data_IF_169503724606
#
_entry.id   IF_169503724606
#
_cell.length_a   1.000
_cell.length_b   1.000
_cell.length_c   1.000
_cell.angle_alpha   90.00
_cell.angle_beta   90.00
_cell.angle_gamma   90.00
#
_symmetry.space_group_name_H-M   'P 1'
#
loop_
_entity.id
_entity.type
_entity.pdbx_description
1 polymer ?
#
# COMPACT_ATOMS: atom_id res chain seq x y z
N UNK A 1 -0.01 22.88 0.61
CA UNK A 1 -0.25 22.41 -0.59
C UNK A 1 -1.78 21.96 -1.22
N UNK A 2 -2.60 21.76 -2.47
CA UNK A 2 -3.52 20.75 -2.82
C UNK A 2 -2.78 19.80 -3.14
N UNK A 3 -3.17 18.55 -2.51
CA UNK A 3 -2.94 17.06 -3.02
C UNK A 3 -4.02 16.10 -3.27
N UNK A 4 -3.88 15.99 -4.30
CA UNK A 4 -4.78 14.55 -5.04
C UNK A 4 -4.66 13.11 -4.53
N UNK A 5 -5.29 12.81 -3.97
CA UNK A 5 -5.19 11.20 -2.96
C UNK A 5 -6.20 10.42 -4.05
N UNK A 6 -5.50 9.44 -4.76
CA UNK A 6 -6.16 8.44 -5.51
C UNK A 6 -6.23 7.08 -4.71
N UNK A 7 -7.27 6.12 -4.63
CA UNK A 7 -7.40 5.43 -3.66
C UNK A 7 -7.83 5.75 -2.43
N UNK A 8 -8.50 7.35 -2.23
CA UNK A 8 -8.78 7.94 -0.67
C UNK A 8 -9.85 7.13 -0.14
N UNK A 9 -10.76 6.37 -0.59
CA UNK A 9 -11.46 5.29 0.77
C UNK A 9 -10.96 4.13 0.82
N UNK A 10 -9.82 3.76 0.25
CA UNK A 10 -9.01 2.43 0.17
C UNK A 10 -8.19 2.89 2.17
N UNK A 11 -7.37 1.87 2.46
CA UNK A 11 -6.95 1.41 3.46
C UNK A 11 -5.89 2.28 3.82
N UNK A 12 -5.01 2.78 2.86
CA UNK A 12 -4.28 3.64 3.37
C UNK A 12 -4.11 5.12 2.67
N UNK A 13 -4.91 5.03 1.33
CA UNK A 13 -5.56 6.61 1.34
C UNK A 13 -6.20 7.04 2.39
N UNK A 14 -7.15 6.82 3.09
CA UNK A 14 -7.74 7.27 3.88
C UNK A 14 -7.10 7.30 5.12
N UNK A 15 -6.14 7.29 5.39
CA UNK A 15 -5.14 7.64 6.58
C UNK A 15 -4.47 8.25 6.16
N UNK A 16 -3.83 8.62 5.24
CA UNK A 16 -3.31 9.68 4.20
C UNK A 16 -3.64 10.88 4.25
N UNK A 17 -5.23 10.45 3.51
CA UNK A 17 -6.41 11.80 3.73
C UNK A 17 -5.96 12.53 4.90
N UNK A 18 -6.46 11.82 6.01
CA UNK A 18 -6.71 12.02 7.41
C UNK A 18 -5.36 12.68 7.82
N UNK A 19 -4.55 12.64 7.75
CA UNK A 19 -2.98 13.10 8.20
C UNK A 19 -2.54 14.30 7.61
N UNK A 20 -3.04 14.02 6.20
CA UNK A 20 -2.86 15.35 5.19
C UNK A 20 -3.35 16.45 5.58
N UNK A 21 -5.04 16.38 5.71
CA UNK A 21 -5.47 17.68 6.08
C UNK A 21 -5.11 17.62 7.66
N UNK A 22 -4.61 17.35 8.53
CA UNK A 22 -4.08 17.47 9.75
C UNK A 22 -3.08 18.43 9.91
N UNK A 23 -2.28 18.21 8.44
CA UNK A 23 -1.37 18.80 8.37
C UNK A 23 -1.45 20.13 7.85
N UNK A 24 -2.79 20.47 7.56
CA UNK A 24 -3.38 21.78 7.15
C UNK A 24 -3.00 22.14 5.47
N UNK A 25 -2.96 20.30 4.85
CA UNK A 25 -3.21 20.25 3.70
C UNK A 25 -4.96 20.55 2.66
N UNK A 26 -4.52 21.35 1.67
CA UNK A 26 -6.28 21.25 1.20
C UNK A 26 -6.13 19.56 0.26
N UNK A 27 -6.79 18.56 0.79
CA UNK A 27 -6.71 17.39 0.05
C UNK A 27 -8.33 16.85 -1.15
N UNK A 28 -7.76 16.33 -1.84
CA UNK A 28 -9.25 16.06 -3.04
C UNK A 28 -8.73 14.58 -3.13
N UNK A 29 -9.88 13.49 -2.65
CA UNK A 29 -10.05 12.27 -2.85
C UNK A 29 -10.56 11.72 -4.74
N UNK A 30 -10.25 10.60 -4.60
CA UNK A 30 -10.57 10.24 -5.76
C UNK A 30 -10.59 8.41 -5.26
N UNK A 31 -11.91 8.07 -5.49
CA UNK A 31 -11.76 5.85 -5.27
C UNK A 31 -12.91 6.14 -6.01
N UNK A 32 -13.40 5.07 -6.43
CA UNK A 32 -14.33 4.18 -8.02
C UNK A 32 -15.21 3.55 -7.16
N UNK A 33 -14.86 3.02 -5.80
CA UNK A 33 -15.84 2.33 -4.94
C UNK A 33 -16.38 1.03 -5.45
N UNK A 34 -15.48 0.11 -5.83
CA UNK A 34 -15.64 -1.12 -6.47
C UNK A 34 -15.68 -2.03 -5.52
N UNK A 35 -16.50 -3.01 -5.60
CA UNK A 35 -17.01 -4.06 -5.35
C UNK A 35 -16.10 -5.88 -5.18
N UNK A 36 -14.54 -4.84 -5.29
CA UNK A 36 -13.57 -6.56 -4.67
C UNK A 36 -13.40 -7.13 -3.09
N UNK A 37 -14.42 -5.73 -2.12
CA UNK A 37 -14.50 -6.24 -0.84
C UNK A 37 -15.89 -5.67 -0.67
N UNK A 38 -16.51 -5.16 -0.03
CA UNK A 38 -17.34 -4.70 0.82
C UNK A 38 -17.43 -3.59 0.51
N UNK A 39 -17.80 -2.83 -0.22
CA UNK A 39 -17.87 -1.71 -0.28
C UNK A 39 -18.10 -0.78 0.44
N UNK A 40 -19.16 -1.07 1.40
CA UNK A 40 -19.45 0.00 3.15
C UNK A 40 -18.32 0.04 3.63
N UNK A 41 -17.29 -1.15 4.09
CA UNK A 41 -16.19 -0.85 4.79
C UNK A 41 -15.47 0.86 3.93
N UNK A 42 -15.08 1.12 2.82
CA UNK A 42 -14.71 1.90 2.44
C UNK A 42 -15.43 3.27 2.50
N UNK A 43 -16.91 3.44 2.55
CA UNK A 43 -18.10 4.09 2.95
C UNK A 43 -17.63 4.29 4.33
N UNK A 44 -17.64 3.83 5.76
CA UNK A 44 -17.24 4.08 6.70
C UNK A 44 -15.44 4.75 6.95
N UNK A 45 -14.95 3.89 6.11
CA UNK A 45 -13.17 4.62 6.32
C UNK A 45 -13.21 6.57 5.89
N UNK A 46 -14.06 6.99 4.93
CA UNK A 46 -14.72 8.24 4.41
C UNK A 46 -15.49 8.98 5.47
N UNK A 47 -16.41 8.13 6.30
CA UNK A 47 -17.13 9.23 7.10
C UNK A 47 -15.96 9.18 8.40
N UNK A 48 -15.31 7.97 8.55
CA UNK A 48 -13.77 8.77 9.62
C UNK A 48 -13.22 9.04 9.67
N UNK A 49 -13.01 9.26 8.73
CA UNK A 49 -12.00 10.51 8.07
C UNK A 49 -12.79 11.66 8.40
N UNK A 50 -13.66 12.24 7.99
CA UNK A 50 -14.92 13.37 8.11
C UNK A 50 -14.96 13.49 9.81
N UNK A 51 -15.54 13.13 10.10
CA UNK A 51 -15.84 12.93 11.71
C UNK A 51 -14.39 13.14 12.23
N UNK A 52 -12.91 13.21 12.05
CA UNK A 52 -12.12 13.79 12.29
C UNK A 52 -11.83 15.40 12.05
N UNK A 53 -11.90 15.62 10.61
CA UNK A 53 -11.00 16.67 10.06
C UNK A 53 -12.00 17.20 9.35
N UNK A 54 -13.39 16.85 9.39
CA UNK A 54 -14.51 17.64 8.52
C UNK A 54 -14.33 17.43 7.25
N UNK A 55 -15.47 17.76 6.23
CA UNK A 55 -15.54 18.10 4.84
C UNK A 55 -14.51 17.73 3.80
N UNK A 56 -14.11 16.72 2.98
CA UNK A 56 -13.26 16.75 1.69
C UNK A 56 -13.75 16.18 0.59
N UNK A 57 -13.42 17.07 -0.44
CA UNK A 57 -13.57 16.58 -1.87
C UNK A 57 -13.33 15.29 -2.20
N UNK A 58 -14.45 14.73 -2.47
CA UNK A 58 -14.31 13.40 -2.92
C UNK A 58 -15.04 12.65 -4.48
N UNK A 59 -14.06 12.30 -5.16
CA UNK A 59 -14.64 12.25 -6.66
C UNK A 59 -14.81 10.71 -6.93
N UNK A 60 -16.02 9.98 -7.44
CA UNK A 60 -16.41 8.79 -7.84
C UNK A 60 -16.44 8.90 -9.22
N UNK A 61 -14.98 8.30 -9.27
CA UNK A 61 -14.30 8.24 -10.79
C UNK A 61 -13.54 6.61 -10.64
N UNK A 62 -13.60 6.12 -12.20
CA UNK A 62 -12.83 4.69 -12.68
C UNK A 62 -11.63 5.38 -12.51
N UNK A 63 -10.44 5.00 -12.97
CA UNK A 63 -9.00 5.45 -13.50
C UNK A 63 -9.02 5.13 -14.40
N UNK A 64 -9.60 4.04 -15.06
CA UNK A 64 -9.81 3.66 -16.87
C UNK A 64 -10.78 4.73 -17.70
N UNK A 65 -11.72 5.94 -16.77
CA UNK A 65 -11.86 7.11 -17.59
C UNK A 65 -10.81 8.26 -18.09
N UNK A 66 -10.41 7.84 -18.81
CA UNK A 66 -9.19 9.23 -19.05
C UNK A 66 -10.35 10.51 -19.13
N UNK A 67 -11.49 10.40 -20.11
CA UNK A 67 -11.77 12.04 -19.46
C UNK A 67 -12.42 12.62 -18.81
N UNK A 68 -12.71 11.27 -17.66
CA UNK A 68 -13.13 11.92 -16.06
C UNK A 68 -12.08 12.38 -15.70
N UNK A 69 -10.88 11.59 -15.57
CA UNK A 69 -9.51 11.96 -14.66
C UNK A 69 -8.65 13.08 -15.35
N UNK A 70 -9.26 14.18 -17.05
CA UNK A 70 -8.89 14.58 -17.14
C UNK A 70 -9.31 16.05 -16.75
N UNK A 71 -10.96 15.84 -16.32
CA UNK A 71 -11.75 16.68 -16.19
C UNK A 71 -11.59 17.29 -14.59
N UNK A 72 -10.66 16.11 -14.28
CA UNK A 72 -10.59 16.25 -12.82
C UNK A 72 -9.13 17.27 -12.60
N UNK A 73 -8.39 16.85 -12.98
CA UNK A 73 -6.85 17.68 -13.39
C UNK A 73 -7.31 19.47 -13.79
N UNK A 74 -7.82 19.44 -14.18
CA UNK A 74 -8.57 20.59 -15.06
C UNK A 74 -8.94 21.38 -13.57
N UNK A 75 -10.06 20.73 -13.27
CA UNK A 75 -10.89 21.20 -12.11
C UNK A 75 -9.87 21.94 -11.02
N UNK A 76 -9.51 20.66 -10.34
CA UNK A 76 -8.35 20.67 -9.49
C UNK A 76 -7.02 21.27 -9.06
N UNK A 77 -6.41 20.99 -10.11
CA UNK A 77 -5.10 21.48 -10.00
C UNK A 77 -4.21 20.93 -9.66
N UNK A 78 -3.53 20.10 -8.96
CA UNK A 78 -3.10 19.58 -7.95
C UNK A 78 -1.41 19.33 -8.31
N UNK A 79 -0.83 20.30 -7.01
CA UNK A 79 0.38 20.65 -6.45
C UNK A 79 1.20 19.16 -6.80
N UNK A 80 0.61 18.39 -5.89
CA UNK A 80 0.99 16.74 -5.45
C UNK A 80 0.37 16.39 -5.99
N UNK A 81 0.44 14.51 -6.13
CA UNK A 81 -0.29 13.18 -6.64
C UNK A 81 0.16 12.79 -5.86
N UNK A 82 -0.71 11.85 -4.44
CA UNK A 82 -0.91 10.44 -4.15
C UNK A 82 -1.09 9.63 -4.70
N UNK A 83 -0.76 8.45 -5.61
CA UNK A 83 -1.69 8.00 -6.33
C UNK A 83 -1.24 6.23 -5.52
N UNK A 84 -2.46 6.12 -4.81
CA UNK A 84 -2.48 4.84 -4.06
C UNK A 84 -3.62 3.56 -4.69
N UNK A 85 -4.74 4.20 -5.47
CA UNK A 85 -5.66 3.68 -6.01
C UNK A 85 -5.24 2.45 -7.33
N UNK A 86 -5.50 1.10 -7.03
CA UNK A 86 -4.87 0.10 -8.02
C UNK A 86 -5.98 -1.00 -8.15
N UNK A 87 -5.75 -1.82 -8.72
CA UNK A 87 -6.49 -3.62 -8.52
C UNK A 87 -5.57 -4.18 -7.67
N UNK A 88 -5.47 -4.41 -6.15
CA UNK A 88 -4.70 -5.01 -5.07
C UNK A 88 -4.61 -6.64 -5.26
N UNK A 89 -4.14 -6.78 -4.71
CA UNK A 89 -4.11 -9.00 -4.17
C UNK A 89 -3.30 -9.89 -5.18
N UNK A 90 -2.38 -10.34 -5.22
CA UNK A 90 -1.54 -11.14 -5.60
C UNK A 90 -2.56 -12.11 -6.33
N UNK A 91 -3.32 -13.04 -5.66
CA UNK A 91 -4.31 -13.74 -5.67
C UNK A 91 -5.56 -13.79 -6.73
N UNK A 92 -6.05 -12.69 -6.46
CA UNK A 92 -7.04 -11.88 -7.24
C UNK A 92 -6.22 -12.00 -8.88
N UNK A 93 -5.00 -11.56 -9.36
CA UNK A 93 -5.11 -11.52 -10.49
C UNK A 93 -4.50 -12.66 -11.42
N UNK A 94 -5.18 -13.48 -10.68
CA UNK A 94 -5.05 -15.21 -11.52
C UNK A 94 -6.65 -15.24 -12.02
N UNK A 95 -7.45 -14.35 -11.42
CA UNK A 95 -9.14 -14.98 -11.32
C UNK A 95 -9.80 -13.82 -12.18
N UNK A 96 -8.93 -12.60 -12.20
CA UNK A 96 -9.17 -11.62 -12.79
C UNK A 96 -8.47 -10.71 -13.39
N UNK A 97 -7.81 -11.25 -14.86
CA UNK A 97 -6.46 -9.86 -14.93
C UNK A 97 -6.79 -9.24 -15.34
N UNK A 98 -8.11 -9.00 -16.28
CA UNK A 98 -8.61 -7.53 -17.00
C UNK A 98 -8.64 -6.08 -16.20
N UNK A 99 -8.85 -6.52 -14.62
CA UNK A 99 -9.26 -5.70 -13.97
C UNK A 99 -7.90 -5.15 -13.49
N UNK A 100 -6.75 -5.65 -13.73
CA UNK A 100 -5.03 -5.22 -13.10
C UNK A 100 -4.94 -4.55 -14.70
N UNK A 101 -4.64 -4.95 -15.91
CA UNK A 101 -4.64 -4.09 -16.71
C UNK A 101 -5.39 -2.69 -16.91
N UNK A 102 -6.86 -2.31 -16.58
CA UNK A 102 -7.63 -1.75 -16.49
C UNK A 102 -7.40 -0.44 -15.57
N UNK A 103 -7.25 -1.04 -14.23
CA UNK A 103 -6.97 -0.13 -13.39
C UNK A 103 -5.58 0.56 -12.84
N UNK A 104 -4.67 -0.38 -13.32
CA UNK A 104 -2.77 -0.48 -13.22
C UNK A 104 -2.28 -0.05 -14.36
N UNK A 105 -2.65 -0.17 -15.09
CA UNK A 105 -1.78 -0.13 -16.56
C UNK A 105 -2.42 1.37 -17.25
N UNK A 106 -3.90 0.88 -17.95
CA UNK A 106 -4.26 1.92 -18.13
C UNK A 106 -4.71 2.93 -16.68
N UNK A 107 -5.13 2.46 -16.29
CA UNK A 107 -5.69 4.29 -15.17
C UNK A 107 -3.99 4.53 -14.57
N UNK A 108 -3.21 3.59 -14.22
CA UNK A 108 -2.03 4.95 -14.27
C UNK A 108 -1.45 5.14 -15.16
N UNK A 109 -1.65 4.82 -16.62
CA UNK A 109 -1.31 5.96 -17.69
C UNK A 109 -2.47 7.25 -17.76
N UNK A 110 -3.61 7.21 -17.57
CA UNK A 110 -4.28 8.58 -17.30
C UNK A 110 -3.68 9.23 -15.90
N UNK A 111 -2.94 8.87 -14.83
CA UNK A 111 -2.35 9.49 -13.69
C UNK A 111 -1.97 10.50 -14.58
N UNK A 112 -0.54 9.29 -15.31
CA UNK A 112 0.80 10.49 -15.82
C UNK A 112 0.72 11.15 -17.10
N UNK A 113 -0.61 10.91 -18.00
CA UNK A 113 -1.33 12.32 -18.98
C UNK A 113 -1.73 13.43 -17.89
N UNK A 114 -2.27 13.25 -17.13
CA UNK A 114 -2.73 14.39 -16.00
C UNK A 114 -1.36 14.96 -15.59
N UNK A 115 -0.98 14.34 -14.85
CA UNK A 115 0.69 15.12 -14.31
C UNK A 115 1.25 15.58 -15.19
N UNK A 116 1.06 15.54 -16.77
CA UNK A 116 1.88 15.31 -18.00
C UNK A 116 1.08 17.19 -18.52
N UNK A 117 -0.12 17.17 -18.41
CA UNK A 117 -0.70 18.14 -19.30
C UNK A 117 -1.24 19.30 -18.00
N UNK A 118 -1.18 19.08 -16.93
CA UNK A 118 -0.98 19.71 -15.85
C UNK A 118 0.29 19.33 -14.44
N UNK A 119 1.30 20.14 -14.82
CA UNK A 119 2.47 20.10 -14.28
C UNK A 119 2.53 20.01 -12.80
N UNK A 120 3.05 19.04 -12.07
CA UNK A 120 2.79 18.64 -10.45
C UNK A 120 4.19 18.96 -10.42
N UNK A 121 4.33 19.11 -8.74
CA UNK A 121 6.05 19.11 -8.10
C UNK A 121 6.11 17.95 -7.71
N UNK A 122 4.93 17.23 -7.82
CA UNK A 122 5.65 15.60 -7.20
C UNK A 122 4.48 14.83 -7.69
N UNK A 123 5.05 13.45 -8.24
CA UNK A 123 3.83 12.37 -7.82
C UNK A 123 4.20 11.41 -7.35
N UNK A 124 3.98 10.42 -5.97
CA UNK A 124 4.59 9.55 -5.41
C UNK A 124 3.37 8.22 -5.85
N UNK A 125 3.37 7.28 -6.15
CA UNK A 125 3.01 6.33 -6.70
C UNK A 125 3.50 4.99 -6.03
N UNK A 126 2.36 4.24 -5.86
CA UNK A 126 2.42 3.10 -4.88
C UNK A 126 2.61 1.78 -6.11
N UNK A 127 4.19 1.11 -5.79
CA UNK A 127 4.29 0.02 -6.07
C UNK A 127 4.13 -1.12 -5.31
N UNK A 128 5.24 -2.02 -5.04
CA UNK A 128 4.95 -3.19 -4.32
C UNK A 128 6.26 -4.03 -3.79
N UNK A 129 6.13 -4.32 -3.33
CA UNK A 129 7.64 -6.07 -2.74
C UNK A 129 7.23 -6.87 -3.52
N UNK A 130 5.98 -7.28 -4.27
CA UNK A 130 5.53 -8.37 -5.21
C UNK A 130 6.56 -8.41 -6.22
N UNK A 131 7.41 -7.38 -6.48
CA UNK A 131 8.10 -6.63 -8.12
C UNK A 131 9.64 -7.27 -7.55
N UNK A 132 9.67 -7.33 -6.41
CA UNK A 132 11.05 -8.49 -6.20
C UNK A 132 11.17 -10.00 -6.64
N UNK A 133 9.66 -10.68 -6.90
CA UNK A 133 9.15 -11.63 -7.54
C UNK A 133 9.94 -12.97 -7.05
N UNK A 134 11.14 -13.43 -7.90
CA UNK A 134 11.82 -14.58 -8.17
C UNK A 134 13.67 -14.02 -7.12
N UNK A 135 13.72 -12.69 -6.89
CA UNK A 135 15.08 -12.20 -6.22
C UNK A 135 14.86 -13.19 -4.32
N UNK A 136 15.79 -13.93 -4.53
CA UNK A 136 15.87 -14.90 -2.86
C UNK A 136 17.25 -14.12 -1.74
N UNK A 137 17.82 -13.43 -2.16
CA UNK A 137 18.83 -12.36 -1.25
C UNK A 137 17.96 -11.32 -0.76
N UNK A 138 17.56 -11.22 0.42
CA UNK A 138 16.92 -9.99 1.59
C UNK A 138 18.10 -9.76 2.57
N UNK A 139 17.99 -8.64 3.12
CA UNK A 139 16.81 -7.80 2.77
C UNK A 139 16.87 -7.39 1.01
N UNK A 140 15.53 -7.13 0.53
CA UNK A 140 15.65 -6.87 -0.43
C UNK A 140 15.93 -5.01 -0.80
N UNK A 141 16.49 -4.64 -2.04
CA UNK A 141 17.02 -3.38 -2.01
C UNK A 141 16.64 -2.75 -3.34
N UNK A 142 16.06 -1.33 -2.87
CA UNK A 142 15.73 -0.83 -4.37
C UNK A 142 16.55 -0.65 -5.59
N UNK A 143 18.10 -1.03 -5.15
CA UNK A 143 18.77 -1.22 -6.51
C UNK A 143 19.10 -2.68 -6.31
N UNK A 144 18.38 -3.64 -6.35
CA UNK A 144 18.05 -4.69 -6.86
C UNK A 144 18.08 -4.99 -8.39
N UNK A 145 18.51 -5.46 -9.40
CA UNK A 145 17.50 -5.61 -10.34
C UNK A 145 16.04 -6.93 -10.08
N UNK A 146 14.48 -6.13 -11.02
CA UNK A 146 13.31 -6.94 -10.46
C UNK A 146 12.63 -7.43 -11.55
N UNK A 147 13.61 -8.10 -12.60
CA UNK A 147 13.02 -8.67 -13.76
C UNK A 147 12.15 -9.99 -13.75
N UNK A 148 11.88 -11.02 -12.82
CA UNK A 148 11.23 -12.22 -12.66
C UNK A 148 9.86 -12.10 -11.85
N UNK A 149 8.92 -10.95 -12.08
CA UNK A 149 7.86 -10.85 -11.72
C UNK A 149 6.87 -12.21 -11.40
N UNK A 150 6.12 -12.89 -10.58
CA UNK A 150 5.77 -14.37 -9.72
C UNK A 150 4.50 -14.05 -9.93
N UNK A 151 3.34 -12.98 -10.29
CA UNK A 151 2.88 -12.57 -10.67
C UNK A 151 1.92 -11.45 -11.56
N UNK A 152 0.84 -12.07 -12.18
CA UNK A 152 0.35 -10.83 -13.04
C UNK A 152 0.21 -9.49 -12.30
N UNK A 153 -0.32 -9.37 -10.86
CA UNK A 153 -0.26 -7.79 -9.94
C UNK A 153 1.11 -7.59 -9.90
N UNK A 154 2.29 -8.36 -9.99
CA UNK A 154 3.83 -7.84 -9.80
C UNK A 154 3.88 -7.28 -11.24
N UNK A 155 4.15 -7.80 -12.23
CA UNK A 155 3.85 -7.48 -13.53
C UNK A 155 3.34 -5.96 -13.73
N UNK A 156 2.62 -5.83 -13.15
CA UNK A 156 1.50 -4.52 -13.58
C UNK A 156 2.25 -3.48 -12.73
N UNK A 157 2.91 -3.47 -11.66
CA UNK A 157 3.31 -2.93 -10.54
C UNK A 157 5.15 -2.70 -10.83
N UNK A 158 5.32 -3.29 -12.00
CA UNK A 158 6.88 -3.28 -12.47
C UNK A 158 7.06 -2.82 -13.62
N UNK A 159 5.36 -2.38 -14.18
CA UNK A 159 5.56 -1.67 -15.47
C UNK A 159 5.09 -0.07 -15.32
N UNK A 160 4.10 -0.27 -14.00
CA UNK A 160 3.92 1.18 -13.18
C UNK A 160 5.17 2.06 -13.16
N UNK A 161 6.24 1.01 -12.57
CA UNK A 161 7.76 2.09 -12.34
C UNK A 161 8.43 2.38 -13.45
N UNK A 162 7.91 1.34 -14.54
CA UNK A 162 9.27 1.38 -15.50
C UNK A 162 8.25 2.95 -16.57
N UNK A 163 6.74 2.83 -16.64
CA UNK A 163 6.09 4.01 -17.25
C UNK A 163 6.57 5.46 -16.80
N UNK A 164 6.37 5.41 -15.20
CA UNK A 164 6.54 6.34 -14.70
C UNK A 164 8.48 6.95 -14.98
N UNK A 165 9.06 6.21 -14.94
CA UNK A 165 10.21 6.50 -15.02
C UNK A 165 10.17 7.00 -16.42
N UNK A 166 9.91 6.94 -17.61
CA UNK A 166 9.77 7.23 -19.01
C UNK A 166 9.26 8.54 -19.33
N UNK A 167 7.71 8.64 -18.00
CA UNK A 167 7.49 10.47 -18.21
C UNK A 167 8.19 11.31 -17.36
N UNK A 168 9.30 10.64 -16.15
CA UNK A 168 9.85 11.58 -15.49
C UNK A 168 11.09 11.93 -16.46
N UNK A 169 11.76 10.94 -17.36
CA UNK A 169 12.91 11.62 -18.50
C UNK A 169 12.36 12.37 -19.68
N UNK A 170 11.14 11.96 -20.25
CA UNK A 170 10.35 12.74 -21.48
C UNK A 170 10.31 13.86 -20.79
N UNK A 171 9.21 13.77 -19.35
CA UNK A 171 8.44 15.40 -19.34
C UNK A 171 8.69 16.16 -18.36
N UNK A 172 10.02 15.82 -17.39
CA UNK A 172 10.65 15.82 -16.05
C UNK A 172 9.66 15.89 -15.31
N UNK A 173 8.54 15.19 -15.02
CA UNK A 173 7.73 15.04 -13.82
C UNK A 173 8.49 14.31 -12.60
N UNK A 174 9.01 14.92 -11.45
CA UNK A 174 9.41 14.58 -10.27
C UNK A 174 8.55 13.24 -9.83
N UNK A 175 9.02 11.62 -9.81
CA UNK A 175 8.23 10.91 -9.50
C UNK A 175 8.70 9.80 -8.67
N UNK A 176 8.43 9.12 -7.37
CA UNK A 176 8.81 8.64 -6.42
C UNK A 176 8.21 7.69 -6.26
N UNK A 177 8.80 6.19 -6.86
CA UNK A 177 7.88 5.05 -6.74
C UNK A 177 7.95 4.37 -5.16
N UNK A 178 7.22 3.69 -4.28
CA UNK A 178 6.69 3.26 -3.00
C UNK A 178 6.60 1.58 -3.18
N UNK A 179 8.08 1.30 -3.20
CA UNK A 179 7.79 -0.70 -3.01
C UNK A 179 6.79 -0.99 -1.36
N UNK A 180 6.00 -1.00 -1.33
CA UNK A 180 5.07 -1.13 -0.25
C UNK A 180 5.11 -2.66 0.65
N UNK A 181 5.88 -3.04 1.23
CA UNK A 181 5.29 -4.24 2.50
C UNK A 181 4.45 -4.50 3.03
N UNK A 182 4.24 -5.13 3.96
CA UNK A 182 3.15 -5.81 4.57
C UNK A 182 2.52 -4.89 5.30
N UNK A 183 1.46 -4.04 4.95
CA UNK A 183 1.26 -2.56 6.02
C UNK A 183 -0.14 -3.69 6.58
N UNK A 184 -0.34 -3.14 8.03
CA UNK A 184 -1.42 -3.48 8.82
C UNK A 184 -1.97 -2.46 10.54
N UNK A 185 -3.09 -2.74 10.19
CA UNK A 185 -3.26 -1.48 11.64
C UNK A 185 -5.13 -1.38 11.29
N UNK A 186 -5.56 -0.67 12.43
CA UNK A 186 -7.25 -0.04 12.17
C UNK A 186 -7.43 -0.10 10.34
N UNK A 187 -8.52 -0.34 10.23
CA UNK A 187 -9.32 0.03 8.86
C UNK A 187 -8.50 -0.59 7.63
N UNK A 188 -8.25 -1.70 7.91
CA UNK A 188 -7.15 -2.50 6.89
C UNK A 188 -7.95 -2.98 6.12
N UNK A 189 -7.62 -4.15 5.39
CA UNK A 189 -8.41 -4.52 4.09
C UNK A 189 -8.28 -6.10 4.76
N UNK A 190 -10.14 -6.51 4.29
CA UNK A 190 -10.28 -7.70 4.77
C UNK A 190 -9.71 -8.86 4.13
N UNK A 191 -9.44 -9.05 3.23
CA UNK A 191 -8.14 -9.76 2.33
C UNK A 191 -7.29 -10.45 3.08
N UNK A 192 -6.64 -9.49 3.91
CA UNK A 192 -5.03 -9.31 4.01
C UNK A 192 -5.12 -10.54 5.90
N UNK A 193 -4.51 -10.58 5.85
CA UNK A 193 -3.64 -11.75 6.86
C UNK A 193 -4.50 -10.82 8.51
N UNK A 194 -3.87 -10.15 8.85
CA UNK A 194 -4.53 -9.53 10.03
C UNK A 194 -5.83 -9.43 10.08
N UNK A 195 -7.07 -9.25 8.97
CA UNK A 195 -8.14 -9.38 9.26
C UNK A 195 -8.89 -11.06 9.53
N UNK A 196 -7.92 -11.62 8.19
CA UNK A 196 -8.51 -12.68 8.17
C UNK A 196 -8.42 -14.02 9.79
N UNK A 197 -6.93 -13.74 10.03
CA UNK A 197 -6.90 -14.00 11.39
C UNK A 197 -7.21 -13.68 12.57
N UNK A 198 -7.60 -12.67 12.60
CA UNK A 198 -8.34 -11.96 13.73
C UNK A 198 -9.82 -12.86 13.36
N UNK A 199 -10.72 -12.83 12.65
CA UNK A 199 -11.69 -13.42 12.58
C UNK A 199 -11.62 -15.06 12.66
N UNK A 200 -10.68 -15.52 11.90
CA UNK A 200 -10.65 -16.92 11.95
C UNK A 200 -10.88 -17.28 13.73
N UNK A 201 -9.92 -16.88 14.57
CA UNK A 201 -9.80 -17.18 16.07
C UNK A 201 -10.97 -16.85 16.61
N UNK A 202 -11.33 -15.65 16.28
CA UNK A 202 -12.67 -14.84 16.99
C UNK A 202 -13.89 -16.17 16.60
N UNK A 203 -13.80 -16.21 15.76
CA UNK A 203 -15.59 -16.99 14.91
C UNK A 203 -14.73 -18.66 15.80
N UNK A 204 -13.53 -18.86 16.14
CA UNK A 204 -13.70 -20.31 16.13
C UNK A 204 -13.78 -21.06 14.90
N UNK A 205 -13.17 -20.83 13.94
CA UNK A 205 -12.88 -21.39 12.39
C UNK A 205 -11.20 -22.00 12.28
N UNK A 206 -11.33 -23.00 11.38
CA UNK A 206 -9.78 -23.00 11.31
C UNK A 206 -8.98 -22.09 10.59
N UNK A 207 -7.86 -21.85 10.82
CA UNK A 207 -6.71 -20.61 10.05
C UNK A 207 -5.78 -21.76 9.10
N UNK A 208 -5.94 -21.40 8.29
CA UNK A 208 -4.44 -22.40 6.88
C UNK A 208 -3.50 -21.18 7.07
N UNK A 209 -2.30 -21.89 8.28
CA UNK A 209 -1.04 -21.50 7.84
C UNK A 209 -0.62 -22.02 6.73
N UNK A 210 -0.29 -21.84 5.82
CA UNK A 210 0.94 -22.65 4.86
C UNK A 210 2.32 -22.15 4.75
N UNK A 211 3.19 -23.03 4.06
CA UNK A 211 4.51 -23.51 4.85
C UNK A 211 4.58 -23.70 5.66
N UNK A 212 3.62 -24.61 6.66
CA UNK A 212 3.66 -24.84 7.58
C UNK A 212 3.70 -23.80 8.60
N UNK A 213 3.46 -22.78 8.57
CA UNK A 213 3.52 -21.36 9.44
C UNK A 213 5.08 -20.91 9.59
N UNK A 214 6.14 -21.56 8.65
CA UNK A 214 7.54 -20.94 8.47
C UNK A 214 8.13 -20.15 7.35
N UNK A 215 7.10 -18.51 7.52
CA UNK A 215 7.63 -17.61 7.22
C UNK A 215 7.93 -16.32 8.39
N UNK A 216 8.52 -15.45 7.37
CA UNK A 216 8.77 -14.54 7.34
C UNK A 216 8.13 -13.41 7.08
N UNK A 217 7.69 -12.56 7.57
CA UNK A 217 7.15 -10.64 6.84
C UNK A 217 7.36 -9.85 7.29
N UNK A 218 7.81 -8.58 7.23
CA UNK A 218 8.02 -7.25 7.39
C UNK A 218 6.54 -6.61 7.44
N UNK A 219 5.93 -6.34 8.54
CA UNK A 219 5.15 -5.96 8.86
C UNK A 219 5.17 -4.80 9.39
N UNK A 220 4.36 -3.50 9.07
CA UNK A 220 4.68 -2.22 9.47
C UNK A 220 3.39 -1.43 9.45
N UNK A 221 3.30 -1.13 10.49
CA UNK A 221 2.07 0.03 11.06
C UNK A 221 1.86 0.77 10.31
N UNK A 222 0.54 1.05 10.49
CA UNK A 222 -0.45 2.30 9.33
C UNK A 222 0.21 3.67 9.22
N UNK A 223 0.28 4.38 10.67
CA UNK A 223 0.70 5.38 11.07
C UNK A 223 2.31 5.90 10.84
N UNK A 224 3.20 4.89 10.76
CA UNK A 224 4.69 4.65 9.97
C UNK A 224 4.31 5.00 8.57
N UNK A 225 3.72 4.16 7.90
CA UNK A 225 3.30 4.33 6.32
C UNK A 225 3.20 5.88 6.25
N UNK A 226 2.03 6.29 6.47
CA UNK A 226 1.79 7.29 6.47
C UNK A 226 2.34 8.34 6.85
N UNK A 227 3.55 8.34 7.90
CA UNK A 227 4.06 9.52 8.40
C UNK A 227 5.24 9.44 6.83
N UNK A 228 5.70 8.39 6.70
CA UNK A 228 6.59 8.20 5.46
C UNK A 228 6.42 9.15 4.19
N UNK A 229 5.18 8.00 3.84
CA UNK A 229 4.53 9.27 2.63
C UNK A 229 4.24 10.74 3.06
N UNK A 230 3.37 11.25 4.08
CA UNK A 230 3.81 12.91 4.12
C UNK A 230 4.67 13.43 4.11
N UNK A 231 5.88 13.26 4.80
CA UNK A 231 7.35 13.41 4.41
C UNK A 231 7.44 13.48 3.31
N UNK A 232 7.55 12.39 2.33
CA UNK A 232 7.65 12.80 1.22
C UNK A 232 7.24 13.15 0.19
N UNK A 233 5.86 13.95 0.54
CA UNK A 233 5.30 15.55 0.07
C UNK A 233 6.25 16.75 -0.47
N UNK A 234 7.18 17.09 0.59
CA UNK A 234 8.13 18.04 0.25
C UNK A 234 9.45 17.58 -0.01
N UNK A 235 9.45 16.26 -0.31
CA UNK A 235 10.62 15.74 -0.68
C UNK A 235 10.60 15.14 -2.72
N UNK A 236 10.17 15.98 -3.37
CA UNK A 236 10.33 15.44 -4.90
C UNK A 236 11.96 14.86 -5.23
N UNK A 237 12.14 14.15 -5.73
CA UNK A 237 13.42 14.14 -6.46
C UNK A 237 13.85 14.66 -7.64
N UNK A 238 14.94 14.62 -7.67
CA UNK A 238 16.05 15.83 -8.81
C UNK A 238 16.58 14.81 -9.29
N UNK A 239 16.57 15.72 -10.79
CA UNK A 239 17.44 15.31 -11.93
C UNK A 239 19.38 14.98 -11.50
N UNK A 240 19.74 13.87 -11.99
CA UNK A 240 21.17 14.00 -11.34
C UNK A 240 21.93 13.47 -12.94
N UNK A 241 22.44 14.81 -13.09
CA UNK A 241 22.76 14.87 -14.79
C UNK A 241 24.12 13.73 -14.67
N UNK A 242 25.26 13.74 -13.25
CA UNK A 242 26.25 12.87 -13.16
C UNK A 242 25.64 11.43 -12.51
N UNK A 243 24.41 10.74 -13.25
CA UNK A 243 24.24 9.82 -12.75
C UNK A 243 24.99 8.69 -13.53
N UNK A 244 25.60 7.54 -13.42
CA UNK A 244 26.46 6.18 -13.74
C UNK A 244 25.60 5.81 -15.21
N UNK A 245 25.44 6.07 -16.10
CA UNK A 245 25.18 5.84 -17.18
C UNK A 245 25.56 3.85 -17.80
N UNK A 246 26.66 3.95 -17.07
CA UNK A 246 27.61 2.66 -17.36
C UNK A 246 27.29 1.65 -16.15
N UNK A 247 27.08 1.73 -14.96
CA UNK A 247 26.87 1.07 -13.97
C UNK A 247 25.34 1.49 -13.55
N UNK A 248 24.22 1.50 -14.33
CA UNK A 248 22.78 1.85 -14.09
C UNK A 248 22.19 1.51 -12.76
N UNK A 249 21.97 2.16 -11.58
CA UNK A 249 21.17 2.00 -10.98
C UNK A 249 19.79 1.77 -11.11
N UNK A 250 18.92 0.41 -10.24
CA UNK A 250 17.99 -0.03 -10.36
C UNK A 250 16.73 0.74 -9.68
N UNK A 251 17.24 1.72 -8.29
CA UNK A 251 16.48 2.12 -7.66
C UNK A 251 17.02 4.01 -8.09
N UNK A 252 17.07 4.08 -9.21
CA UNK A 252 17.39 5.80 -9.13
C UNK A 252 17.97 6.46 -10.66
N UNK A 253 17.85 7.17 -11.14
CA UNK A 253 17.63 8.17 -12.52
C UNK A 253 18.34 9.19 -12.57
N UNK A 254 18.90 9.44 -14.03
CA UNK A 254 19.65 11.07 -14.09
C UNK A 254 18.29 11.71 -14.37
N UNK A 255 17.18 11.25 -14.82
CA UNK A 255 15.97 11.77 -14.37
C UNK A 255 15.15 11.98 -12.93
N UNK A 256 14.44 13.10 -13.25
CA UNK A 256 13.68 13.54 -11.16
C UNK A 256 13.08 12.17 -10.95
N UNK A 257 13.36 10.87 -10.73
CA UNK A 257 12.91 9.62 -10.72
C UNK A 257 13.79 8.93 -9.53
N UNK A 258 13.23 8.67 -8.84
CA UNK A 258 13.58 7.03 -7.60
C UNK A 258 12.21 6.27 -6.90
N UNK A 259 13.02 5.31 -6.40
CA UNK A 259 12.16 4.10 -5.92
C UNK A 259 12.96 4.31 -4.51
N UNK A 260 11.73 3.89 -3.78
CA UNK A 260 11.95 3.53 -1.77
C UNK A 260 11.00 2.29 -1.51
N UNK A 261 11.89 1.27 -1.22
CA UNK A 261 11.27 0.65 0.05
C UNK A 261 10.55 1.02 1.02
N UNK A 262 9.05 0.84 1.41
CA UNK A 262 8.60 1.50 2.81
C UNK A 262 8.05 -0.16 3.49
N UNK A 263 8.77 -0.37 4.33
CA UNK A 263 8.75 -1.45 5.25
C UNK A 263 9.00 -1.52 6.57
N UNK A 264 8.69 -1.80 7.51
CA UNK A 264 9.04 -2.16 9.12
C UNK A 264 11.03 -2.65 9.14
N UNK A 265 11.62 -2.94 8.76
CA UNK A 265 12.97 -3.48 8.89
C UNK A 265 12.76 -4.76 9.25
N UNK A 266 12.32 -5.44 10.30
CA UNK A 266 11.93 -6.02 11.27
C UNK A 266 11.08 -7.16 10.60
N UNK A 267 11.79 -8.23 10.06
CA UNK A 267 10.84 -9.42 9.60
C UNK A 267 10.60 -10.66 11.15
N UNK A 268 9.01 -10.77 11.31
CA UNK A 268 8.83 -11.23 12.33
C UNK A 268 8.04 -12.69 11.52
N UNK A 269 8.34 -13.82 12.12
CA UNK A 269 8.25 -15.41 12.33
C UNK A 269 6.40 -15.23 12.26
N UNK A 270 5.77 -15.84 11.20
CA UNK A 270 4.37 -16.15 11.57
C UNK A 270 3.58 -16.80 12.41
N UNK A 271 4.16 -17.88 13.52
CA UNK A 271 4.39 -18.11 14.69
C UNK A 271 4.28 -17.29 15.63
N UNK A 272 4.97 -16.37 15.84
CA UNK A 272 5.46 -15.36 16.66
C UNK A 272 3.90 -14.00 16.19
N UNK A 273 4.04 -13.98 15.30
CA UNK A 273 2.75 -12.70 14.88
C UNK A 273 1.35 -13.69 15.25
N UNK A 274 0.91 -14.93 14.73
CA UNK A 274 -0.24 -15.32 15.37
C UNK A 274 -0.02 -15.79 16.89
N UNK A 275 0.95 -15.72 17.83
CA UNK A 275 0.98 -15.91 19.12
C UNK A 275 0.65 -14.03 19.64
N UNK A 276 0.86 -13.26 19.46
CA UNK A 276 0.24 -12.17 19.54
C UNK A 276 -0.83 -11.64 18.85
N UNK A 277 -1.47 -12.21 18.18
CA UNK A 277 -2.62 -12.03 17.48
C UNK A 277 -4.05 -13.01 19.10
N UNK A 278 -3.27 -14.01 19.50
CA UNK A 278 -4.30 -14.62 20.44
C UNK A 278 -3.74 -13.97 21.35
N UNK A 279 -2.91 -13.68 21.66
CA UNK A 279 -2.44 -12.64 23.29
C UNK A 279 -3.95 -11.50 23.28
N UNK A 280 -3.34 -10.54 22.23
CA UNK A 280 -4.71 -9.33 22.28
C UNK A 280 -5.95 -10.18 22.24
N UNK A 281 -6.37 -11.15 21.40
CA UNK A 281 -7.87 -11.47 21.16
C UNK A 281 -8.43 -11.96 22.57
N UNK A 282 -7.16 -12.47 23.18
CA UNK A 282 -7.79 -13.44 24.52
C UNK A 282 -7.86 -15.21 23.75
N UNK A 283 -7.35 -15.55 23.03
CA UNK A 283 -8.30 -17.01 22.41
C UNK A 283 -7.37 -16.97 21.72
N UNK A 284 -7.15 -19.11 21.43
CA UNK A 284 -6.37 -19.42 20.57
C UNK A 284 -7.05 -19.79 19.22
N UNK A 285 -6.44 -19.27 18.18
CA UNK A 285 -6.74 -20.17 16.82
C UNK A 285 -6.32 -21.55 16.89
N UNK A 286 -7.56 -22.01 15.90
CA UNK A 286 -7.55 -23.60 15.44
C UNK A 286 -7.01 -23.80 14.59
N UNK A 287 -5.51 -24.30 14.10
CA UNK A 287 -4.60 -24.03 13.22
C UNK A 287 -4.62 -25.50 12.42
N UNK A 288 -4.79 -24.61 11.12
CA UNK A 288 -4.49 -26.21 9.96
C UNK A 288 -3.12 -25.65 9.14
N UNK A 289 -2.05 -26.58 9.54
CA UNK A 289 -1.01 -27.01 8.53
C UNK A 289 -0.91 -27.44 7.31
N UNK A 290 -0.27 -26.51 6.45
CA UNK A 290 -0.44 -26.78 4.73
C UNK A 290 0.69 -26.72 4.45
N UNK A 291 0.99 -27.14 2.98
CA UNK A 291 2.46 -26.89 2.25
C UNK A 291 2.37 -25.70 1.92
N UNK A 292 3.88 -25.04 1.53
CA UNK A 292 3.92 -24.01 0.39
C UNK A 292 2.74 -24.10 -0.58
N UNK A 293 2.19 -22.53 -1.08
CA UNK A 293 1.57 -22.48 -1.93
C UNK A 293 2.36 -22.02 -3.50
N UNK A 294 1.80 -22.47 -4.73
CA UNK A 294 2.75 -21.94 -5.54
C UNK A 294 2.42 -20.43 -5.84
N UNK A 295 3.97 -19.68 -5.77
CA UNK A 295 3.92 -17.86 -6.00
C UNK A 295 4.06 -17.56 -4.66
N UNK A 296 4.01 -18.50 -3.58
CA UNK A 296 3.81 -17.23 -1.98
C UNK A 296 5.89 -17.39 -2.05
N UNK A 297 6.22 -15.98 -1.48
CA UNK A 297 7.55 -15.73 -0.91
C UNK A 297 7.33 -16.23 0.50
N UNK A 298 8.83 -17.15 0.59
CA UNK A 298 9.46 -17.35 1.82
C UNK A 298 9.56 -16.28 2.92
N UNK A 299 10.32 -14.87 2.88
CA UNK A 299 11.27 -13.93 3.94
C UNK A 299 10.97 -13.10 2.96
N UNK A 300 10.68 -11.87 3.64
CA UNK A 300 10.40 -10.46 3.23
C UNK A 300 10.83 -9.69 4.63
N UNK A 301 12.13 -8.68 3.95
CA UNK A 301 12.66 -7.91 4.55
C UNK A 301 12.82 -6.89 3.67
N UNK A 302 12.95 -5.33 4.17
CA UNK A 302 12.60 -4.27 3.23
C UNK A 302 14.43 -3.41 3.90
N UNK A 303 15.54 -3.09 2.90
CA UNK A 303 16.15 -2.47 3.27
C UNK A 303 15.58 -0.92 3.06
N UNK A 304 15.44 -0.43 4.13
CA UNK A 304 14.78 1.22 3.78
C UNK A 304 15.58 2.41 4.38
N UNK A 305 16.80 2.70 4.53
CA UNK A 305 18.15 3.32 4.85
C UNK A 305 17.78 4.47 3.86
N UNK A 306 17.69 4.52 2.42
CA UNK A 306 17.89 5.21 1.67
C UNK A 306 16.47 6.11 1.84
N UNK A 307 15.13 5.69 2.50
CA UNK A 307 13.71 5.88 2.44
C UNK A 307 14.32 7.02 3.95
N UNK A 308 14.65 6.27 5.11
CA UNK A 308 15.41 6.85 6.15
C UNK A 308 16.37 8.13 5.87
N UNK A 309 17.23 8.15 5.14
CA UNK A 309 18.01 8.91 4.65
C UNK A 309 17.11 10.59 4.17
N UNK A 310 16.41 10.18 2.81
CA UNK A 310 15.41 11.09 2.21
C UNK A 310 15.10 11.73 3.44
N UNK A 311 14.35 10.87 4.09
CA UNK A 311 12.83 11.65 5.39
C UNK A 311 13.23 12.12 6.48
N UNK A 312 14.07 11.53 6.77
CA UNK A 312 14.61 11.47 8.58
C UNK A 312 13.86 10.84 9.36
N UNK A 313 13.33 9.85 8.56
CA UNK A 313 12.07 9.07 9.75
C UNK A 313 12.41 7.68 9.09
N UNK A 314 12.19 6.68 10.46
CA UNK A 314 11.96 5.14 10.43
C UNK A 314 11.16 4.62 11.42
N UNK A 315 10.52 3.72 10.85
CA UNK A 315 9.11 3.13 11.54
C UNK A 315 9.96 2.90 12.99
N UNK A 316 8.72 3.08 13.97
CA UNK A 316 8.42 3.21 15.43
C UNK A 316 8.34 1.98 15.87
N UNK A 317 6.84 1.83 15.56
CA UNK A 317 5.93 1.46 16.18
C UNK A 317 5.89 -0.39 16.11
N UNK A 318 5.92 -0.71 17.12
CA UNK A 318 6.22 -2.34 17.82
C UNK A 318 5.54 -2.91 16.89
N UNK A 319 5.15 -4.24 16.73
CA UNK A 319 4.37 -5.03 16.41
C UNK A 319 3.26 -5.65 17.50
N UNK A 320 3.95 -5.67 18.73
CA UNK A 320 2.64 -5.85 19.37
C UNK A 320 1.96 -4.64 20.37
N UNK A 321 2.63 -3.52 19.69
CA UNK A 321 1.67 -2.32 19.96
C UNK A 321 1.01 -1.72 19.17
N UNK A 322 0.95 -2.68 17.79
CA UNK A 322 0.50 -1.94 16.17
C UNK A 322 -0.64 -3.36 16.57
N UNK A 323 -0.46 -4.25 17.16
CA UNK A 323 -1.24 -5.52 16.76
C UNK A 323 -2.78 -4.83 18.41
N UNK A 324 -2.45 -4.42 19.23
CA UNK A 324 -3.00 -3.94 19.91
C UNK A 324 -4.15 -2.90 19.62
N UNK A 325 -3.63 -1.97 19.11
CA UNK A 325 -4.60 -0.68 18.07
C UNK A 325 -5.17 -1.39 17.51
N UNK A 326 -4.72 -2.72 16.84
CA UNK A 326 -5.70 -3.10 15.87
C UNK A 326 -6.57 -3.97 15.88
N UNK A 327 -6.22 -4.84 17.43
CA UNK A 327 -7.25 -5.51 17.63
C UNK A 327 -8.79 -4.82 18.80
N UNK A 328 -8.10 -3.34 19.03
CA UNK A 328 -8.79 -2.67 19.73
C UNK A 328 -10.58 -2.26 18.85
N UNK A 329 -9.43 -1.85 17.36
CA UNK A 329 -10.67 -1.56 16.38
C UNK A 329 -11.51 -2.26 15.88
N UNK A 330 -11.20 -3.71 15.27
CA UNK A 330 -11.53 -4.73 14.99
C UNK A 330 -12.79 -5.43 16.14
N UNK A 331 -12.29 -5.16 17.22
CA UNK A 331 -13.34 -5.38 18.39
C UNK A 331 -15.04 -4.70 17.67
N UNK A 332 -14.58 -3.04 18.24
CA UNK A 332 -15.64 -2.43 18.00
C UNK A 332 -15.82 -2.24 16.20
N UNK A 333 -15.26 -2.03 15.45
CA UNK A 333 -15.88 -2.27 14.25
C UNK A 333 -16.82 -3.53 13.60
N UNK A 334 -16.35 -4.73 13.99
CA UNK A 334 -16.91 -5.93 13.97
C UNK A 334 -17.36 -6.83 15.20
N UNK A 335 -18.37 -6.08 15.94
CA UNK A 335 -18.89 -6.69 17.19
C UNK A 335 -19.60 -7.72 17.09
N UNK A 336 -20.08 -8.55 15.90
CA UNK A 336 -20.85 -9.50 16.04
C UNK A 336 -20.19 -10.80 15.97
N UNK A 337 -18.79 -10.48 15.13
CA UNK A 337 -17.59 -11.66 15.31
C UNK A 337 -16.58 -11.33 16.15
N UNK A 338 -16.95 -10.49 17.16
CA UNK A 338 -16.17 -10.93 18.69
C UNK A 338 -17.70 -11.57 19.54
N UNK A 339 -18.24 -12.38 19.66
CA UNK A 339 -19.09 -13.41 20.94
C UNK A 339 -18.06 -13.93 21.42
N UNK A 340 -17.85 -14.03 22.86
CA UNK A 340 -17.12 -15.01 23.70
C UNK A 340 -17.76 -16.15 23.50
N UNK A 341 -17.35 -17.36 23.45
CA UNK A 341 -17.94 -18.56 23.06
C UNK A 341 -18.58 -19.08 24.33
N UNK A 342 -18.48 -18.66 25.32
CA UNK A 342 -19.37 -18.59 26.52
C UNK A 342 -20.73 -18.11 26.49
N UNK A 343 -21.05 -17.91 25.44
CA UNK A 343 -22.39 -17.25 24.71
C UNK A 343 -23.31 -17.66 23.59
N UNK A 344 -22.59 -18.92 23.48
CA UNK A 344 -23.55 -19.93 22.75
C UNK A 344 -24.17 -21.14 23.22
N UNK A 345 -24.88 -20.76 24.25
CA UNK A 345 -25.55 -22.15 24.93
C UNK A 345 -26.89 -22.39 23.88
#
# INVERSE_FOLDING_TARGET
>A
MKILVTGAAGFIGAHCVLRLMRDGHAVVGLDNFNGYYDPQLKHDRVQWVRDQVGHFPLARIDLADAAAIEALFVREQPQVVIHLAAQAGVRYSLENPKAYLDSNLCGFLNILEGCRHHPVKHLIYASSSSVYGANQHTPYSVHDGVNHPLSLYAATKKANELMAHSYSHLFGIPSTGLRFFTVYGPWGRPDMSPIQFARAITEGTPLKLFNYGEHQRDFTYIDDIVESIARLTDHPPHSHPEWDREHPDAGSSMAPWCLFNIGGHHPVELKTYLALMEKHLGQKAIVELLPLQPGDVLNTCAETDDLAQATGFQPRIELDEGLGRFIAWFRDYYPTAYRPRAARG
#
